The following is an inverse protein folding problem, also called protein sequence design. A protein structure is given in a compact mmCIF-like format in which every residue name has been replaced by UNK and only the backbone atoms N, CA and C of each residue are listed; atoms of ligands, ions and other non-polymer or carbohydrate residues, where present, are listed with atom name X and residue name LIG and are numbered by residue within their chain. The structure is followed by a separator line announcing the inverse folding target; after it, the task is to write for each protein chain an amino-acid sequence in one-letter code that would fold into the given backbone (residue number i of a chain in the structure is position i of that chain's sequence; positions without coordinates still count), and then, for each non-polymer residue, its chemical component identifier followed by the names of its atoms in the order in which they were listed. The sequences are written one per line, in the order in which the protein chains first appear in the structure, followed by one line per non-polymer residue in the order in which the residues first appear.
data_IF_556286536031
#
_entry.id   IF_556286536031
#
_cell.length_a   1.000
_cell.length_b   1.000
_cell.length_c   1.000
_cell.angle_alpha   90.00
_cell.angle_beta   90.00
_cell.angle_gamma   90.00
#
_symmetry.space_group_name_H-M   'P 1'
#
loop_
_entity.id
_entity.type
_entity.pdbx_description
1 polymer ?
#
# COMPACT_ATOMS: atom_id res chain seq x y z
N UNK A 1 -9.93 14.70 5.75
CA UNK A 1 -9.42 14.29 6.94
C UNK A 1 -8.38 13.07 6.34
N UNK A 2 -7.51 12.49 6.18
CA UNK A 2 -6.01 12.04 5.86
C UNK A 2 -7.01 10.38 5.65
N UNK A 3 -8.12 9.74 6.27
CA UNK A 3 -8.85 8.81 6.02
C UNK A 3 -9.51 8.55 4.61
N UNK A 4 -10.18 9.86 4.38
CA UNK A 4 -11.15 10.19 3.56
C UNK A 4 -10.12 10.04 2.20
N UNK A 5 -8.93 11.16 2.22
CA UNK A 5 -8.25 10.96 0.95
C UNK A 5 -7.64 9.87 0.81
N UNK A 6 -7.49 8.40 1.65
CA UNK A 6 -6.98 7.18 1.58
C UNK A 6 -8.17 6.29 1.16
N UNK A 7 -9.32 6.78 0.89
CA UNK A 7 -10.66 5.62 1.35
C UNK A 7 -10.46 5.07 -0.15
N UNK A 8 -9.98 5.50 -1.38
CA UNK A 8 -10.31 4.91 -2.32
C UNK A 8 -8.87 3.87 -2.98
N UNK A 9 -7.54 4.08 -2.13
CA UNK A 9 -6.52 3.41 -2.44
C UNK A 9 -6.94 1.66 -2.68
N UNK A 10 -7.67 1.23 -1.28
CA UNK A 10 -7.99 0.12 -0.48
C UNK A 10 -8.47 -0.59 -1.71
N UNK A 11 -9.84 0.03 -2.64
CA UNK A 11 -10.35 -0.51 -3.71
C UNK A 11 -9.59 -0.59 -5.07
N UNK A 12 -8.84 0.24 -5.40
CA UNK A 12 -8.18 0.23 -6.58
C UNK A 12 -6.78 -0.91 -6.86
N UNK A 13 -6.30 -1.32 -5.58
CA UNK A 13 -5.60 -2.23 -4.94
C UNK A 13 -6.55 -3.77 -5.30
N UNK A 14 -7.75 -3.85 -4.60
CA UNK A 14 -8.71 -4.98 -5.11
C UNK A 14 -9.05 -5.15 -6.35
N UNK A 15 -9.31 -3.98 -6.63
CA UNK A 15 -9.42 -4.07 -8.37
C UNK A 15 -8.28 -4.59 -9.23
N UNK A 16 -6.99 -3.98 -8.82
CA UNK A 16 -5.77 -4.26 -9.57
C UNK A 16 -5.42 -6.28 -9.53
N UNK A 17 -5.69 -6.67 -7.99
CA UNK A 17 -5.58 -8.13 -8.19
C UNK A 17 -6.83 -8.77 -8.62
N UNK A 18 -8.01 -8.06 -8.40
CA UNK A 18 -9.08 -9.06 -9.81
C UNK A 18 -8.73 -9.01 -10.76
N UNK A 19 -8.48 -7.56 -11.10
CA UNK A 19 -8.50 -7.68 -12.88
C UNK A 19 -7.83 -8.78 -13.97
N UNK A 20 -9.22 -8.98 -14.52
CA UNK A 20 -9.04 -10.41 -15.23
C UNK A 20 -7.91 -10.60 -16.94
N UNK A 21 -7.83 -8.94 -17.07
CA UNK A 21 -7.16 -8.79 -18.05
C UNK A 21 -5.96 -7.29 -17.33
N UNK A 22 -4.83 -7.88 -18.12
CA UNK A 22 -3.77 -6.91 -17.88
C UNK A 22 -4.05 -5.19 -18.57
N UNK A 23 -4.91 -5.57 -19.59
CA UNK A 23 -5.60 -3.98 -20.01
C UNK A 23 -5.92 -2.94 -19.29
N UNK A 24 -6.87 -3.46 -18.27
CA UNK A 24 -6.59 -2.42 -17.15
C UNK A 24 -6.17 -1.84 -16.17
N UNK A 25 -5.05 -2.56 -15.98
CA UNK A 25 -3.61 -2.36 -14.92
C UNK A 25 -3.05 -0.60 -15.62
N UNK A 26 -2.66 -0.20 -16.62
CA UNK A 26 -2.34 1.62 -16.96
C UNK A 26 -3.26 2.17 -16.12
N UNK A 27 -4.16 1.77 -16.37
CA UNK A 27 -5.48 3.02 -15.69
C UNK A 27 -5.78 3.08 -14.36
N UNK A 28 -5.55 2.07 -13.33
CA UNK A 28 -5.39 1.56 -12.39
C UNK A 28 -4.21 2.16 -11.77
N UNK A 29 -2.91 2.20 -11.88
CA UNK A 29 -2.17 2.45 -11.64
C UNK A 29 -2.05 4.23 -12.49
N UNK A 30 -2.89 4.73 -12.95
CA UNK A 30 -2.59 6.48 -13.14
C UNK A 30 -3.93 6.93 -11.46
N UNK A 31 -4.98 5.94 -11.39
CA UNK A 31 -5.74 6.49 -10.54
C UNK A 31 -4.90 6.45 -9.33
N UNK A 32 -3.88 5.32 -9.25
CA UNK A 32 -3.22 5.35 -7.91
C UNK A 32 -2.24 6.02 -7.33
N UNK A 33 -1.71 6.95 -8.78
CA UNK A 33 -0.95 8.05 -8.58
C UNK A 33 -1.54 9.20 -8.32
N UNK A 34 -2.35 9.50 -8.77
CA UNK A 34 -3.34 10.59 -7.86
C UNK A 34 -3.80 10.63 -6.77
N UNK A 35 -3.92 9.60 -6.41
CA UNK A 35 -4.76 9.43 -5.20
C UNK A 35 -3.47 9.37 -4.05
N UNK A 36 -2.34 9.02 -4.47
CA UNK A 36 -0.82 8.91 -3.68
C UNK A 36 -0.45 10.50 -3.53
N UNK A 37 -0.80 11.44 -5.26
CA UNK A 37 -0.67 12.58 -4.82
C UNK A 37 -1.10 13.78 -3.79
N UNK A 38 -2.28 12.80 -3.66
CA UNK A 38 -3.11 13.96 -2.49
C UNK A 38 -2.51 14.00 -1.42
N UNK A 39 -1.93 12.50 -0.63
CA UNK A 39 -1.30 11.99 0.41
C UNK A 39 0.42 12.77 1.00
N UNK A 40 0.81 13.04 -0.56
CA UNK A 40 2.11 13.34 -0.79
C UNK A 40 1.57 15.39 -0.21
N UNK A 41 0.80 15.78 -0.92
CA UNK A 41 0.36 17.13 -0.69
C UNK A 41 0.37 17.15 1.05
N UNK A 42 -0.82 16.47 1.21
CA UNK A 42 -0.97 16.50 3.03
C UNK A 42 0.58 16.22 3.86
N UNK A 43 1.49 15.52 3.81
CA UNK A 43 2.74 15.46 4.20
C UNK A 43 3.60 16.62 3.87
N UNK A 44 3.29 17.19 2.64
CA UNK A 44 3.88 18.18 2.05
C UNK A 44 3.61 19.77 3.10
N UNK A 45 1.93 19.93 3.57
CA UNK A 45 1.51 20.84 4.22
C UNK A 45 1.87 20.57 5.78
N UNK A 46 1.78 19.32 6.28
CA UNK A 46 1.80 18.86 7.55
C UNK A 46 3.37 19.27 7.71
N UNK A 47 4.62 19.45 6.89
CA UNK A 47 5.86 19.65 7.33
C UNK A 47 6.63 18.24 7.94
N UNK A 48 5.33 17.30 8.24
CA UNK A 48 6.11 16.15 9.51
C UNK A 48 6.37 15.19 8.60
N UNK A 49 6.95 13.71 8.97
CA UNK A 49 7.30 12.56 8.64
C UNK A 49 5.94 11.62 8.25
N UNK A 50 5.02 11.54 9.77
CA UNK A 50 3.86 10.72 9.48
C UNK A 50 2.68 11.64 9.29
N UNK A 51 1.56 10.83 9.30
CA UNK A 51 0.26 11.36 8.62
C UNK A 51 -0.18 11.77 10.00
N UNK A 52 0.05 11.49 11.38
CA UNK A 52 -0.32 11.70 12.66
C UNK A 52 0.85 13.04 13.26
N UNK A 53 1.74 13.68 12.53
CA UNK A 53 2.61 14.53 12.81
C UNK A 53 4.38 14.36 13.14
N UNK A 54 4.49 14.41 14.57
CA UNK A 54 5.99 14.37 14.36
C UNK A 54 6.26 12.88 15.18
N UNK A 55 5.36 11.89 15.48
CA UNK A 55 5.61 10.45 15.82
C UNK A 55 4.40 9.80 15.39
N UNK A 56 4.64 8.61 14.97
CA UNK A 56 3.77 7.58 14.28
C UNK A 56 2.49 7.57 15.10
N UNK A 57 1.70 7.67 14.71
CA UNK A 57 0.13 7.28 15.20
C UNK A 57 -0.81 6.33 14.50
N UNK A 58 -2.15 6.24 14.81
CA UNK A 58 -3.12 5.30 14.61
C UNK A 58 -3.59 5.58 13.31
N UNK A 59 -3.40 6.96 12.30
CA UNK A 59 -4.22 6.65 10.98
C UNK A 59 -2.44 6.06 10.11
N UNK A 60 -1.12 6.46 10.57
CA UNK A 60 -0.19 5.67 9.73
C UNK A 60 -0.36 4.40 9.60
N UNK A 61 -0.87 3.61 11.14
CA UNK A 61 -0.72 2.11 11.09
C UNK A 61 -1.87 1.64 9.97
N UNK A 62 -3.25 2.10 10.69
CA UNK A 62 -4.54 2.46 9.91
C UNK A 62 -4.21 2.16 7.92
N UNK A 63 -3.63 2.98 7.58
CA UNK A 63 -3.10 3.06 6.39
C UNK A 63 -2.15 2.13 5.58
N UNK A 64 -0.97 2.17 6.53
CA UNK A 64 -0.19 1.09 6.11
C UNK A 64 0.12 -0.48 5.35
N UNK A 65 -0.78 -1.16 5.64
CA UNK A 65 -1.14 -2.44 5.24
C UNK A 65 -0.87 -1.98 3.57
N UNK A 66 -1.60 -1.49 3.13
CA UNK A 66 -2.13 -1.14 1.57
C UNK A 66 -0.78 -0.67 1.03
N UNK A 67 0.32 0.10 1.09
CA UNK A 67 1.34 0.63 1.16
C UNK A 67 2.65 -0.60 1.48
N UNK A 68 2.46 -1.54 2.11
CA UNK A 68 3.04 -2.60 2.79
C UNK A 68 3.17 -3.70 1.35
N UNK A 69 2.08 -3.61 0.92
CA UNK A 69 1.58 -4.34 -0.12
C UNK A 69 2.14 -3.87 -2.00
N UNK A 70 2.46 -2.76 -1.95
CA UNK A 70 2.87 -2.26 -3.21
C UNK A 70 4.00 -3.16 -4.04
N UNK A 71 5.05 -3.43 -3.08
CA UNK A 71 6.19 -4.41 -3.63
C UNK A 71 5.56 -5.64 -4.18
N UNK A 72 4.82 -6.39 -3.68
CA UNK A 72 4.75 -7.57 -3.93
C UNK A 72 3.90 -7.74 -5.53
N UNK A 73 2.43 -6.70 -5.46
CA UNK A 73 2.03 -6.04 -6.67
C UNK A 73 2.77 -5.29 -7.92
N UNK A 74 4.11 -5.39 -7.39
CA UNK A 74 4.78 -4.36 -8.26
C UNK A 74 4.18 -3.88 -8.85
N UNK A 75 3.81 -2.58 -7.76
CA UNK A 75 3.37 -1.23 -7.56
C UNK A 75 4.02 0.33 -7.48
N UNK A 76 5.03 0.02 -6.76
CA UNK A 76 5.95 0.70 -6.01
C UNK A 76 6.69 2.10 -7.52
N UNK A 77 6.35 1.40 -8.55
CA UNK A 77 6.75 2.83 -9.27
C UNK A 77 5.83 3.62 -9.22
N UNK A 78 4.26 3.51 -8.64
CA UNK A 78 3.19 4.62 -8.18
C UNK A 78 3.41 5.51 -7.32
N UNK A 79 4.40 5.29 -6.50
CA UNK A 79 4.91 6.44 -5.62
C UNK A 79 6.28 6.90 -5.74
N UNK A 80 6.74 7.06 -7.38
CA UNK A 80 8.12 7.74 -7.65
C UNK A 80 8.29 9.11 -7.58
N UNK A 81 6.76 9.54 -7.76
CA UNK A 81 6.63 11.03 -7.94
C UNK A 81 6.36 11.43 -6.64
N UNK A 82 5.97 10.82 -5.40
CA UNK A 82 5.86 11.54 -4.11
C UNK A 82 7.12 11.19 -3.22
N UNK A 83 7.43 12.04 -3.16
CA UNK A 83 9.42 11.74 -2.33
C UNK A 83 8.78 11.72 -0.81
N UNK A 84 7.94 12.56 -0.54
CA UNK A 84 7.65 12.69 1.45
C UNK A 84 6.79 10.94 1.56
N UNK A 85 6.13 10.48 0.45
CA UNK A 85 5.41 9.31 1.19
C UNK A 85 5.97 8.62 0.90
N UNK A 86 7.37 8.31 -0.24
CA UNK A 86 8.75 7.29 -0.04
C UNK A 86 8.93 7.56 1.40
N UNK A 87 9.35 8.70 1.96
CA UNK A 87 10.21 8.63 2.70
C UNK A 87 9.32 8.35 4.08
N UNK A 88 8.23 8.67 4.50
CA UNK A 88 7.09 7.98 5.22
C UNK A 88 6.97 6.21 4.79
N UNK A 89 6.72 5.74 4.03
CA UNK A 89 7.19 4.29 3.38
C UNK A 89 8.36 3.44 4.69
N UNK A 90 9.87 4.54 4.17
CA UNK A 90 10.62 4.08 4.56
C UNK A 90 11.04 4.04 6.28
N UNK A 91 10.57 5.56 7.03
CA UNK A 91 9.86 5.36 7.97
C UNK A 91 9.17 4.50 8.75
N UNK A 92 8.11 4.08 8.43
CA UNK A 92 7.33 2.93 8.98
C UNK A 92 8.01 1.98 8.56
N UNK A 93 8.51 0.92 8.17
CA UNK A 93 9.41 -0.27 7.73
C UNK A 93 10.59 -0.29 9.11
N UNK A 94 10.60 0.84 9.45
CA UNK A 94 11.44 0.91 11.39
C UNK A 94 10.96 0.85 11.92
N UNK A 95 9.62 1.13 12.32
CA UNK A 95 8.66 0.79 13.45
C UNK A 95 8.73 -0.19 13.87
N UNK A 96 9.08 -0.59 14.89
CA UNK A 96 9.18 -1.69 15.73
C UNK A 96 7.52 -2.71 15.71
N UNK A 97 6.69 -2.06 16.12
CA UNK A 97 5.32 -3.09 15.37
C UNK A 97 5.45 -2.77 14.00
N UNK A 98 6.04 -2.62 13.05
CA UNK A 98 5.12 -2.71 11.37
C UNK A 98 6.38 -3.65 11.22
N UNK A 99 7.74 -3.70 11.49
CA UNK A 99 8.85 -4.82 11.28
C UNK A 99 8.38 -6.01 11.70
N UNK A 100 8.04 -5.83 12.84
CA UNK A 100 7.66 -7.29 13.52
C UNK A 100 6.13 -8.08 12.97
N UNK A 101 5.40 -6.93 12.02
CA UNK A 101 4.19 -8.09 11.76
C UNK A 101 4.19 -7.97 9.97
N UNK A 102 6.04 -7.70 9.15
CA UNK A 102 5.92 -7.50 7.50
C UNK A 102 5.75 -8.90 7.10
N UNK A 103 5.33 -9.39 6.14
CA UNK A 103 5.07 -10.24 5.49
C UNK A 103 5.98 -10.22 4.00
N UNK A 104 6.94 -11.02 4.24
CA UNK A 104 7.67 -11.50 2.84
C UNK A 104 7.18 -11.29 1.77
N UNK A 105 7.59 -10.79 0.86
CA UNK A 105 7.37 -10.69 -0.49
C UNK A 105 6.91 -11.38 -1.47
N UNK A 106 7.51 -13.12 -1.46
CA UNK A 106 7.00 -13.94 -1.72
C UNK A 106 6.19 -14.76 -1.28
N UNK A 107 5.85 -14.88 -0.03
CA UNK A 107 4.49 -15.61 0.71
C UNK A 107 3.18 -14.63 0.24
N UNK A 108 3.43 -13.23 0.63
CA UNK A 108 2.12 -12.39 -0.03
C UNK A 108 1.66 -12.89 -1.70
N UNK A 109 2.67 -12.79 -2.35
CA UNK A 109 2.87 -13.63 -3.85
C UNK A 109 1.86 -14.63 -4.12
N UNK A 110 2.52 -15.54 -3.23
CA UNK A 110 2.18 -16.77 -2.93
C UNK A 110 0.30 -17.45 -2.83
N UNK A 111 0.48 -16.47 -1.52
CA UNK A 111 -0.73 -16.40 -1.38
C UNK A 111 -2.15 -15.82 -2.60
N UNK A 112 -1.33 -15.06 -2.94
CA UNK A 112 -2.29 -13.91 -3.95
C UNK A 112 -2.43 -14.88 -4.99
N UNK A 113 -1.55 -15.69 -5.54
CA UNK A 113 -1.69 -16.44 -6.78
C UNK A 113 -2.98 -17.97 -6.14
N UNK A 114 -2.61 -18.41 -4.96
CA UNK A 114 -3.79 -19.37 -4.75
C UNK A 114 -4.84 -18.67 -4.55
N UNK A 115 -4.96 -17.54 -3.88
CA UNK A 115 -6.46 -16.27 -3.86
C UNK A 115 -7.26 -15.75 -4.80
N UNK A 116 -6.28 -15.49 -6.03
CA UNK A 116 -7.64 -15.02 -7.57
C UNK A 116 -7.80 -16.74 -8.24
N UNK A 117 -7.45 -17.61 -7.35
CA UNK A 117 -8.02 -19.00 -8.18
C UNK A 117 -9.05 -19.71 -7.17
N UNK A 118 -9.57 -18.63 -6.20
CA UNK A 118 -10.22 -19.02 -4.85
C UNK A 118 -10.31 -20.62 -4.22
N UNK A 119 -8.45 -21.25 -4.71
CA UNK A 119 -8.38 -21.72 -3.52
C UNK A 119 -8.60 -22.39 -2.25
N UNK A 120 -8.72 -23.12 -1.34
CA UNK A 120 -8.96 -23.36 -0.24
C UNK A 120 -7.89 -23.07 0.26
N UNK A 121 -6.61 -23.65 -0.18
CA UNK A 121 -5.67 -23.58 0.80
C UNK A 121 -4.59 -22.21 0.18
N UNK A 122 -4.84 -20.92 0.11
CA UNK A 122 -4.92 -19.84 -0.31
C UNK A 122 -4.35 -19.39 1.33
N UNK A 123 -5.17 -19.00 2.53
CA UNK A 123 -5.10 -18.58 3.31
C UNK A 123 -3.85 -19.43 4.17
N UNK A 124 -3.52 -20.64 4.01
CA UNK A 124 -3.20 -21.53 4.50
C UNK A 124 -1.16 -21.66 4.01
N UNK A 125 -1.55 -20.76 3.06
CA UNK A 125 0.18 -20.80 2.05
C UNK A 125 1.06 -20.64 3.01
N UNK A 126 2.41 -21.65 3.06
CA UNK A 126 3.45 -21.10 3.87
C UNK A 126 3.40 -22.27 5.28
N UNK A 127 2.59 -22.48 5.34
CA UNK A 127 2.06 -22.88 6.92
C UNK A 127 2.74 -24.67 6.71
#
# INVERSE_FOLDING_TARGET
MVFELFSKVPSLIGRFITSKTKEDHPGIKEELRKEFSKLEEVLTNMKTTFFGGSSLSMIDYLIWPWFERLEALELNECVDHTPKLKLWMAAMRKDPTVSALLIDTKTFQGFLNLYVQNSLEACDYGL
#
